data_IF_615824762042
#
_entry.id   IF_615824762042
#
_cell.length_a   1.000
_cell.length_b   1.000
_cell.length_c   1.000
_cell.angle_alpha   90.00
_cell.angle_beta   90.00
_cell.angle_gamma   90.00
#
_symmetry.space_group_name_H-M   'P 1'
#
loop_
_entity.id
_entity.type
_entity.pdbx_description
1 polymer ?
#
# COMPACT_ATOMS: atom_id res chain seq x y z
N UNK A 1 -5.39 -20.67 20.77
CA UNK A 1 -5.41 -19.91 20.16
C UNK A 1 -5.14 -19.51 20.25
N UNK A 2 -4.64 -19.69 20.19
CA UNK A 2 -4.34 -19.39 19.31
C UNK A 2 -3.85 -18.67 19.07
N UNK A 3 -4.25 -18.65 18.93
CA UNK A 3 -4.24 -18.36 18.57
C UNK A 3 -4.21 -17.31 18.52
N UNK A 4 -5.06 -17.72 18.82
CA UNK A 4 -5.46 -16.50 18.35
C UNK A 4 -3.62 -15.29 18.49
N UNK A 5 -2.92 -15.88 18.27
CA UNK A 5 -1.97 -15.23 18.45
C UNK A 5 -2.51 -13.47 17.59
N UNK A 6 -1.97 -12.39 17.48
CA UNK A 6 -2.02 -11.33 16.99
C UNK A 6 -0.44 -10.62 16.45
N UNK A 7 -0.21 -11.14 15.27
CA UNK A 7 1.00 -10.33 14.89
C UNK A 7 1.20 -9.36 15.18
N UNK A 8 1.44 -8.49 16.19
CA UNK A 8 2.00 -7.06 16.18
C UNK A 8 3.23 -6.35 15.08
N UNK A 9 3.00 -7.34 14.04
CA UNK A 9 3.77 -6.56 13.35
C UNK A 9 2.84 -6.17 12.26
N UNK A 10 1.91 -7.49 12.04
CA UNK A 10 0.74 -6.97 11.00
C UNK A 10 -0.26 -5.55 11.01
N UNK A 11 -0.44 -5.09 10.23
CA UNK A 11 -1.03 -3.94 9.91
C UNK A 11 -2.41 -4.08 9.36
N UNK A 12 -3.39 -3.54 9.56
CA UNK A 12 -4.97 -3.71 9.27
C UNK A 12 -4.77 -2.91 7.55
N UNK A 13 -5.56 -2.85 6.24
CA UNK A 13 -5.55 -2.29 5.22
C UNK A 13 -6.68 -2.01 4.77
N UNK A 14 -6.67 -0.25 4.19
CA UNK A 14 -7.75 -0.03 4.14
C UNK A 14 -7.33 0.72 3.00
N UNK A 15 -8.59 1.26 2.48
CA UNK A 15 -8.12 1.50 1.07
C UNK A 15 -9.41 2.76 0.77
N UNK A 16 -8.76 3.67 0.41
CA UNK A 16 -9.76 4.97 0.17
C UNK A 16 -10.35 4.89 -1.42
N UNK A 17 -11.61 5.38 -1.28
CA UNK A 17 -12.16 5.67 -2.29
C UNK A 17 -11.46 5.72 -3.95
N UNK A 18 -10.89 6.50 -3.78
CA UNK A 18 -9.53 6.44 -5.01
C UNK A 18 -8.74 5.58 -5.42
N UNK A 19 -8.40 4.89 -4.26
CA UNK A 19 -7.37 3.55 -4.30
C UNK A 19 -8.03 2.51 -4.59
N UNK A 20 -9.64 2.77 -4.27
CA UNK A 20 -10.21 1.54 -5.42
C UNK A 20 -10.60 1.68 -6.49
N UNK A 21 -10.60 2.87 -6.96
CA UNK A 21 -11.00 3.10 -8.15
C UNK A 21 -9.87 3.14 -9.41
N UNK A 22 -8.45 3.49 -8.56
CA UNK A 22 -7.39 3.04 -9.33
C UNK A 22 -7.27 1.49 -9.55
N UNK A 23 -7.49 0.79 -8.85
CA UNK A 23 -7.01 -0.70 -8.35
C UNK A 23 -8.07 -1.31 -9.50
N UNK A 24 -9.43 -1.25 -9.50
CA UNK A 24 -10.32 -1.22 -10.62
C UNK A 24 -10.08 -1.17 -11.56
N UNK A 25 -9.52 -0.53 -12.11
CA UNK A 25 -8.93 0.39 -13.64
C UNK A 25 -7.80 -0.69 -14.06
N UNK A 26 -7.37 -1.64 -13.41
CA UNK A 26 -6.01 -1.96 -13.77
C UNK A 26 -6.33 -3.01 -14.39
N UNK A 27 -5.42 -3.54 -15.28
CA UNK A 27 -6.28 -5.45 -16.03
C UNK A 27 -5.85 -6.05 -15.08
N UNK A 28 -6.60 -6.76 -14.45
CA UNK A 28 -6.69 -7.94 -13.65
C UNK A 28 -5.29 -8.31 -12.90
N UNK A 29 -4.27 -9.06 -14.15
CA UNK A 29 -3.26 -9.19 -13.26
C UNK A 29 -2.46 -8.60 -12.57
N UNK A 30 -2.50 -7.51 -12.85
CA UNK A 30 -2.12 -6.07 -12.20
C UNK A 30 -2.20 -5.98 -10.95
N UNK A 31 -4.19 -5.92 -11.14
CA UNK A 31 -4.41 -6.00 -9.46
C UNK A 31 -4.17 -6.81 -8.71
N UNK A 32 -4.12 -7.91 -9.17
CA UNK A 32 -3.38 -9.62 -8.29
C UNK A 32 -2.02 -9.02 -7.37
N UNK A 33 -0.74 -8.35 -8.59
CA UNK A 33 0.39 -8.32 -8.07
C UNK A 33 0.45 -7.06 -7.21
N UNK A 34 -0.44 -5.57 -7.17
CA UNK A 34 -0.13 -4.56 -6.35
C UNK A 34 -0.86 -5.21 -5.02
N UNK A 35 -2.33 -6.39 -5.16
CA UNK A 35 -2.54 -6.55 -3.83
C UNK A 35 -1.60 -7.51 -3.09
N UNK A 36 -1.19 -8.35 -3.85
CA UNK A 36 -0.31 -9.24 -3.45
C UNK A 36 0.90 -8.30 -2.66
N UNK A 37 1.14 -7.87 -2.86
CA UNK A 37 2.36 -6.37 -2.10
C UNK A 37 2.10 -6.30 -1.43
N UNK A 38 0.69 -5.29 -1.50
CA UNK A 38 0.21 -4.54 -0.24
C UNK A 38 0.24 -5.31 0.98
N UNK A 39 -0.52 -6.93 0.85
CA UNK A 39 -0.17 -7.65 1.97
C UNK A 39 0.70 -7.47 2.41
N UNK A 40 1.24 -8.06 1.82
CA UNK A 40 3.25 -8.27 1.86
C UNK A 40 3.58 -7.22 3.04
N UNK A 41 3.56 -5.93 2.68
CA UNK A 41 3.69 -4.85 3.19
C UNK A 41 3.03 -5.33 4.69
N UNK A 42 1.82 -5.12 4.53
CA UNK A 42 1.11 -5.54 5.88
C UNK A 42 1.80 -5.92 6.99
N UNK A 43 2.58 -6.74 6.23
CA UNK A 43 3.19 -8.06 7.48
C UNK A 43 4.41 -7.57 7.95
N UNK A 44 5.22 -6.61 6.98
CA UNK A 44 6.50 -6.11 7.41
C UNK A 44 6.95 -5.08 6.36
N UNK A 45 6.88 -3.81 6.47
CA UNK A 45 7.05 -2.03 6.29
C UNK A 45 8.52 -2.09 5.80
N UNK A 46 9.13 -3.26 4.80
CA UNK A 46 10.43 -2.88 4.41
C UNK A 46 10.35 -2.89 2.99
N UNK A 47 11.31 -2.98 1.98
CA UNK A 47 11.97 -3.12 1.11
C UNK A 47 11.70 -2.00 0.35
N UNK A 48 11.02 -1.63 -0.22
CA UNK A 48 10.59 -0.89 -1.50
C UNK A 48 9.20 0.18 -0.45
N UNK A 49 9.16 0.26 0.82
CA UNK A 49 8.93 1.43 1.33
C UNK A 49 9.75 2.46 1.17
N UNK A 50 8.88 3.58 0.94
CA UNK A 50 9.77 4.94 0.69
C UNK A 50 8.94 6.07 1.38
N UNK A 51 9.65 7.03 2.33
CA UNK A 51 8.64 8.00 3.27
C UNK A 51 8.96 9.26 1.85
N UNK A 52 7.91 9.97 1.55
CA UNK A 52 8.20 10.54 0.55
C UNK A 52 8.94 11.87 0.78
N UNK A 53 8.72 12.70 1.95
CA UNK A 53 9.33 13.38 2.53
C UNK A 53 9.59 13.08 3.76
N UNK A 54 10.87 14.18 4.66
CA UNK A 54 10.51 14.25 5.73
C UNK A 54 9.58 14.90 6.56
N UNK A 55 8.90 15.45 6.61
CA UNK A 55 7.49 16.90 6.41
C UNK A 55 6.08 16.11 6.59
N UNK A 56 6.00 14.74 5.55
CA UNK A 56 4.74 14.67 5.25
C UNK A 56 4.70 12.94 5.81
N UNK A 57 2.99 12.53 6.23
CA UNK A 57 2.72 11.11 6.79
C UNK A 57 2.66 10.04 5.26
N UNK A 58 3.10 10.50 4.13
CA UNK A 58 3.25 9.66 2.72
C UNK A 58 3.87 8.46 2.89
N UNK A 59 3.65 7.69 2.36
CA UNK A 59 4.56 6.88 2.27
C UNK A 59 4.56 6.03 0.87
N UNK A 60 5.63 5.16 0.18
CA UNK A 60 5.24 5.22 -1.22
C UNK A 60 5.43 3.53 -1.35
N UNK A 61 5.14 2.71 -1.50
CA UNK A 61 5.73 1.05 -2.12
C UNK A 61 5.49 0.85 -3.59
N UNK A 62 6.74 0.88 -4.08
CA UNK A 62 6.96 0.47 -5.71
C UNK A 62 6.32 -1.23 -6.04
N UNK A 63 5.37 -1.35 -7.15
CA UNK A 63 5.38 -2.33 -7.27
C UNK A 63 5.32 -2.37 -9.00
N UNK A 64 6.58 -2.86 -9.39
CA UNK A 64 6.78 -2.41 -10.97
C UNK A 64 6.15 -0.79 -11.06
N UNK A 65 6.12 -1.12 -12.38
CA UNK A 65 5.38 -0.08 -13.04
C UNK A 65 4.28 1.33 -12.22
N UNK A 66 3.79 0.86 -10.76
CA UNK A 66 2.65 1.39 -9.79
C UNK A 66 3.45 2.00 -8.77
N UNK A 67 3.12 2.63 -8.66
CA UNK A 67 3.27 3.32 -6.89
C UNK A 67 2.02 3.31 -5.93
N UNK A 68 1.98 2.88 -4.97
CA UNK A 68 1.19 2.75 -3.65
C UNK A 68 1.17 3.93 -3.04
N UNK A 69 0.16 4.71 -2.73
CA UNK A 69 0.64 5.78 -1.81
C UNK A 69 -0.26 5.61 -0.74
N UNK A 70 0.44 5.85 0.50
CA UNK A 70 -0.86 5.15 1.75
C UNK A 70 0.27 5.88 2.87
N UNK A 71 -1.08 6.02 4.34
CA UNK A 71 -0.48 6.62 4.93
C UNK A 71 -0.30 5.76 6.04
N UNK A 72 0.34 5.79 6.90
CA UNK A 72 0.10 4.58 7.99
C UNK A 72 -0.07 5.78 9.65
N UNK A 73 -1.64 5.12 9.95
CA UNK A 73 -2.41 6.08 11.39
C UNK A 73 -2.50 4.65 12.01
N UNK A 74 -1.66 4.48 13.95
CA UNK A 74 -1.81 3.38 14.45
C UNK A 74 -1.69 2.35 14.00
N UNK A 75 -1.92 1.67 13.59
CA UNK A 75 -1.70 -0.03 12.84
C UNK A 75 -2.56 -0.23 11.74
N UNK A 76 -3.05 0.86 11.40
CA UNK A 76 -3.59 0.89 9.64
C UNK A 76 -2.53 1.39 8.79
N UNK A 77 -3.36 0.67 7.92
CA UNK A 77 -2.07 1.51 6.37
C UNK A 77 -3.41 1.97 5.24
N UNK A 78 -3.57 3.09 5.39
CA UNK A 78 -4.00 3.69 4.61
C UNK A 78 -4.15 4.06 3.51
N UNK A 79 -4.03 2.93 2.33
CA UNK A 79 -4.04 3.30 0.93
C UNK A 79 -4.65 4.40 0.46
N UNK A 80 -4.23 5.45 -0.23
CA UNK A 80 -5.10 6.53 -0.66
C UNK A 80 -5.00 6.64 -2.47
N UNK A 81 -4.43 6.08 -2.84
CA UNK A 81 -4.14 6.67 -4.45
C UNK A 81 -2.89 5.36 -4.88
N UNK A 82 -3.29 4.69 -6.07
CA UNK A 82 -2.46 3.71 -6.63
C UNK A 82 -2.24 4.12 -7.85
N UNK A 83 -0.95 4.57 -8.19
CA UNK A 83 -0.85 5.27 -9.78
C UNK A 83 0.22 4.87 -10.63
N UNK A 84 0.21 4.74 -11.79
CA UNK A 84 1.34 4.29 -12.55
C UNK A 84 2.50 5.30 -12.80
N UNK A 85 3.95 5.01 -12.62
CA UNK A 85 4.67 5.55 -12.14
C UNK A 85 4.69 7.19 -12.92
N UNK A 86 4.16 7.15 -14.77
CA UNK A 86 3.82 8.66 -15.04
C UNK A 86 3.05 9.09 -14.22
N UNK A 87 2.38 8.85 -13.81
CA UNK A 87 1.14 10.17 -13.07
C UNK A 87 1.76 10.29 -12.02
N UNK A 88 2.17 9.58 -10.88
CA UNK A 88 3.02 9.64 -9.82
C UNK A 88 4.06 11.14 -9.96
N UNK A 89 4.43 11.14 -11.43
CA UNK A 89 5.72 12.12 -11.32
C UNK A 89 4.83 13.56 -12.22
N UNK A 90 4.11 13.45 -11.86
CA UNK A 90 3.03 14.70 -13.05
C UNK A 90 2.85 15.80 -11.58
#
# INVERSE_FOLDING_TARGET
MATGVIDPMKYDIQFKPGAVKDVKSMPTRIQARVLARIEEMSDNLKDDVKRLTGFTREYRLRVGDYRVLFEIEGKSIVVYRVRHRREAYR
#
